data_IF_663124921771
#
_entry.id   IF_663124921771
#
_cell.length_a   1.000
_cell.length_b   1.000
_cell.length_c   1.000
_cell.angle_alpha   90.00
_cell.angle_beta   90.00
_cell.angle_gamma   90.00
#
_symmetry.space_group_name_H-M   'P 1'
#
loop_
_entity.id
_entity.type
_entity.pdbx_description
1 polymer ?
#
# COMPACT_ATOMS: atom_id res chain seq x y z
N UNK A 1 2.57 -2.36 -13.86
CA UNK A 1 1.08 -3.38 -13.19
C UNK A 1 -0.03 -2.90 -13.38
N UNK A 2 -0.96 -1.82 -13.08
CA UNK A 2 -2.13 -1.66 -13.85
C UNK A 2 -1.97 -0.74 -15.11
N UNK A 3 -0.75 -0.44 -15.80
CA UNK A 3 -0.50 -0.18 -16.92
C UNK A 3 0.07 -1.52 -18.00
N UNK A 4 0.63 -2.74 -17.12
CA UNK A 4 0.94 -3.69 -18.24
C UNK A 4 -0.62 -4.21 -18.55
N UNK A 5 -1.43 -4.69 -17.62
CA UNK A 5 -3.00 -4.55 -17.47
C UNK A 5 -3.64 -3.97 -18.64
N UNK A 6 -3.29 -2.90 -18.71
CA UNK A 6 -3.75 -1.96 -20.02
C UNK A 6 -5.42 -1.92 -20.21
N UNK A 7 -5.99 -1.67 -18.65
CA UNK A 7 -7.95 -1.70 -18.35
C UNK A 7 -8.33 -0.66 -19.55
N UNK A 8 -9.16 -1.09 -20.18
CA UNK A 8 -9.91 -0.43 -20.85
C UNK A 8 -11.51 -0.05 -20.00
N UNK A 9 -11.83 1.47 -19.95
CA UNK A 9 -13.15 1.68 -19.80
C UNK A 9 -14.20 0.40 -19.52
N UNK A 10 -14.72 0.57 -19.21
CA UNK A 10 -15.84 -0.45 -18.45
C UNK A 10 -15.29 -1.90 -17.51
N UNK A 11 -14.01 -2.40 -18.06
CA UNK A 11 -13.56 -2.98 -17.58
C UNK A 11 -13.47 -3.08 -15.84
N UNK A 12 -14.07 -4.69 -15.32
CA UNK A 12 -14.35 -5.05 -13.59
C UNK A 12 -12.44 -4.97 -13.48
N UNK A 13 -12.49 -4.17 -12.32
CA UNK A 13 -11.47 -4.32 -10.83
C UNK A 13 -11.38 -4.70 -9.83
N UNK A 14 -10.75 -5.82 -9.05
CA UNK A 14 -11.15 -5.82 -7.79
C UNK A 14 -9.78 -5.25 -7.03
N UNK A 15 -9.75 -4.50 -5.98
CA UNK A 15 -9.19 -3.96 -4.83
C UNK A 15 -9.11 -4.29 -3.80
N UNK A 16 -8.20 -5.14 -3.60
CA UNK A 16 -7.76 -5.91 -1.79
C UNK A 16 -7.58 -4.52 -1.01
N UNK A 17 -8.00 -4.89 0.33
CA UNK A 17 -8.02 -3.72 1.36
C UNK A 17 -8.08 -1.91 0.69
N UNK A 18 -9.11 -2.50 0.32
CA UNK A 18 -9.96 -0.60 -1.00
C UNK A 18 -9.67 0.59 0.06
N UNK A 19 -9.71 0.36 1.54
CA UNK A 19 -10.14 1.76 2.35
C UNK A 19 -8.41 1.76 3.00
N UNK A 20 -7.74 1.18 2.59
CA UNK A 20 -6.19 1.63 2.74
C UNK A 20 -5.50 2.70 1.95
N UNK A 21 -4.16 2.66 2.21
CA UNK A 21 -3.53 3.83 1.50
C UNK A 21 -3.47 3.69 0.16
N UNK A 22 -2.65 2.05 -0.29
CA UNK A 22 -2.85 1.59 -2.03
C UNK A 22 -4.17 1.34 -2.47
N UNK A 23 -4.84 0.61 -2.02
CA UNK A 23 -6.69 0.25 -1.82
C UNK A 23 -7.18 1.85 -2.45
N UNK A 24 -7.25 2.93 -1.69
CA UNK A 24 -7.96 4.40 -2.09
C UNK A 24 -7.10 5.06 -3.65
N UNK A 25 -6.15 4.54 -3.32
CA UNK A 25 -4.82 5.36 -4.82
C UNK A 25 -5.38 4.43 -5.58
N UNK A 26 -5.87 3.27 -5.51
CA UNK A 26 -5.95 2.31 -6.69
C UNK A 26 -7.35 2.58 -7.24
N UNK A 27 -8.05 2.74 -6.15
CA UNK A 27 -9.92 3.00 -7.01
C UNK A 27 -10.05 4.62 -7.32
N UNK A 28 -9.26 5.76 -6.96
CA UNK A 28 -9.17 6.50 -7.53
C UNK A 28 -8.71 6.54 -8.98
N UNK A 29 -7.40 5.75 -9.40
CA UNK A 29 -6.66 6.00 -10.62
C UNK A 29 -7.69 4.68 -11.69
N UNK A 30 -8.15 3.76 -10.97
CA UNK A 30 -9.72 3.09 -11.56
C UNK A 30 -10.39 3.94 -12.31
N UNK A 31 -10.91 4.70 -11.45
CA UNK A 31 -12.27 5.36 -11.85
C UNK A 31 -11.87 6.39 -12.91
N UNK A 32 -10.25 6.93 -12.42
CA UNK A 32 -10.21 7.89 -13.70
C UNK A 32 -10.10 7.30 -15.01
N UNK A 33 -9.67 6.34 -14.74
CA UNK A 33 -9.80 4.95 -16.05
C UNK A 33 -10.80 4.34 -16.76
N UNK A 34 -12.18 4.51 -15.80
CA UNK A 34 -13.13 4.39 -16.55
C UNK A 34 -13.38 3.13 -16.07
N UNK A 35 -12.24 2.44 -14.79
CA UNK A 35 -13.26 1.21 -14.48
C UNK A 35 -14.01 0.76 -13.53
N UNK A 36 -14.73 -0.10 -13.32
CA UNK A 36 -15.58 -1.00 -12.26
C UNK A 36 -15.01 -1.55 -11.25
N UNK A 37 -15.17 -0.82 -10.10
CA UNK A 37 -14.17 -1.08 -9.36
C UNK A 37 -14.84 -2.17 -8.43
N UNK A 38 -14.72 -3.06 -7.85
CA UNK A 38 -14.88 -3.68 -6.57
C UNK A 38 -14.14 -3.54 -5.70
N UNK A 39 -14.22 -3.76 -4.58
CA UNK A 39 -13.06 -3.86 -3.79
C UNK A 39 -13.59 -4.68 -1.97
N UNK A 40 -12.61 -5.15 -0.98
CA UNK A 40 -13.01 -5.50 -0.17
C UNK A 40 -12.48 -4.58 0.94
N UNK A 41 -12.98 -4.93 2.49
CA UNK A 41 -12.49 -4.48 3.51
C UNK A 41 -13.20 -5.21 4.95
N UNK A 42 -12.09 -5.12 6.01
CA UNK A 42 -12.75 -5.80 7.07
C UNK A 42 -13.81 -5.38 8.24
N UNK A 43 -13.48 -4.17 7.56
CA UNK A 43 -14.86 -3.63 9.23
C UNK A 43 -15.66 -3.07 8.53
N UNK A 44 -17.02 -2.55 9.52
CA UNK A 44 -18.63 -2.13 8.82
C UNK A 44 -17.78 -0.56 8.72
N UNK A 45 -17.39 0.23 9.38
CA UNK A 45 -17.35 1.47 9.15
C UNK A 45 -16.12 2.00 8.05
N UNK A 46 -15.73 0.85 7.41
CA UNK A 46 -14.26 1.05 5.99
C UNK A 46 -15.39 0.64 5.26
N UNK A 47 -16.39 -0.23 4.80
CA UNK A 47 -17.75 -0.43 3.55
C UNK A 47 -18.46 1.22 3.86
N UNK A 48 -19.06 1.71 4.90
CA UNK A 48 -19.38 2.91 4.81
C UNK A 48 -18.48 3.72 4.68
N UNK A 49 -17.94 3.90 4.52
CA UNK A 49 -16.68 4.89 3.94
C UNK A 49 -16.61 4.80 2.31
N UNK A 50 -16.39 3.51 2.03
CA UNK A 50 -16.43 3.39 0.67
C UNK A 50 -17.48 3.17 -0.21
N UNK A 51 -18.63 3.08 0.73
CA UNK A 51 -19.87 3.27 0.21
C UNK A 51 -20.27 5.06 -0.20
N UNK A 52 -19.92 6.14 0.68
CA UNK A 52 -19.60 7.16 0.63
C UNK A 52 -18.76 7.72 -1.17
N UNK A 53 -17.99 6.68 -0.87
CA UNK A 53 -16.76 7.26 -1.99
C UNK A 53 -17.86 6.49 -3.42
N UNK A 54 -19.02 6.23 -3.58
CA UNK A 54 -20.04 5.55 -4.65
C UNK A 54 -19.38 4.07 -4.97
N UNK A 55 -19.11 3.23 -4.03
CA UNK A 55 -18.61 2.05 -4.33
C UNK A 55 -19.60 1.03 -3.55
N UNK A 56 -20.75 0.47 -4.63
CA UNK A 56 -21.62 -0.19 -4.69
C UNK A 56 -21.47 -1.76 -4.91
N UNK A 57 -20.22 -2.31 -4.90
CA UNK A 57 -19.62 -3.79 -4.71
C UNK A 57 -18.08 -3.53 -3.97
N UNK A 58 -18.86 -4.26 -2.41
CA UNK A 58 -17.85 -4.83 -1.70
C UNK A 58 -17.94 -5.58 -0.61
N UNK A 59 -16.76 -6.31 -0.08
CA UNK A 59 -16.59 -7.56 -0.29
C UNK A 59 -15.98 -7.39 1.05
N UNK A 60 -15.54 -9.20 2.09
CA UNK A 60 -15.51 -9.32 3.15
C UNK A 60 -13.81 -9.33 2.87
N UNK A 61 -13.07 -8.85 3.67
CA UNK A 61 -11.79 -8.87 3.35
C UNK A 61 -11.09 -10.04 5.11
N UNK A 62 -12.01 -10.19 5.75
CA UNK A 62 -11.83 -11.40 7.22
C UNK A 62 -11.83 -12.80 6.99
N UNK A 63 -12.50 -13.31 5.85
CA UNK A 63 -12.95 -14.58 5.65
C UNK A 63 -13.27 -14.75 3.92
N UNK A 64 -12.72 -15.71 3.80
CA UNK A 64 -12.26 -16.39 2.48
C UNK A 64 -13.81 -17.25 2.11
N UNK A 65 -14.45 -17.50 2.69
CA UNK A 65 -15.30 -18.10 1.97
C UNK A 65 -16.99 -17.04 1.84
N UNK A 66 -16.97 -16.32 2.78
CA UNK A 66 -17.69 -14.73 3.01
C UNK A 66 -17.46 -14.15 1.57
N UNK A 67 -15.65 -13.74 1.40
CA UNK A 67 -15.36 -13.16 0.33
C UNK A 67 -16.18 -14.14 -1.06
N UNK A 68 -15.94 -15.15 -1.29
CA UNK A 68 -15.80 -15.97 -2.64
C UNK A 68 -17.75 -16.14 -2.85
N UNK A 69 -18.61 -16.17 -1.64
CA UNK A 69 -19.41 -15.99 -2.01
C UNK A 69 -20.54 -14.56 -2.30
N UNK A 70 -19.74 -13.55 -1.34
CA UNK A 70 -20.22 -12.21 -1.86
C UNK A 70 -19.45 -11.64 -3.51
N UNK A 71 -18.36 -12.14 -3.67
CA UNK A 71 -18.03 -12.14 -5.03
C UNK A 71 -19.13 -12.70 -6.28
N UNK A 72 -19.64 -14.10 -5.51
CA UNK A 72 -20.26 -14.97 -6.98
C UNK A 72 -21.86 -13.96 -6.88
N UNK A 73 -21.83 -13.59 -5.97
CA UNK A 73 -23.71 -12.68 -5.74
C UNK A 73 -23.31 -11.15 -6.83
N UNK A 74 -22.49 -10.75 -6.32
CA UNK A 74 -22.12 -9.40 -6.86
C UNK A 74 -21.63 -9.13 -8.17
N UNK A 75 -20.95 -10.30 -8.76
CA UNK A 75 -20.36 -10.67 -10.21
C UNK A 75 -21.60 -11.45 -11.22
N UNK A 76 -22.12 -12.01 -10.37
CA UNK A 76 -23.16 -13.66 -11.42
C UNK A 76 -22.26 -14.04 -12.30
N UNK A 77 -22.19 -13.92 -13.05
CA UNK A 77 -21.42 -14.44 -14.40
C UNK A 77 -20.64 -13.81 -14.90
N UNK A 78 -20.15 -12.19 -14.77
CA UNK A 78 -19.70 -11.08 -14.80
C UNK A 78 -18.03 -11.25 -14.51
N UNK A 79 -16.96 -11.53 -15.34
CA UNK A 79 -15.38 -11.98 -14.87
C UNK A 79 -14.83 -10.53 -14.93
N UNK A 80 -13.83 -9.90 -13.93
CA UNK A 80 -12.62 -9.23 -13.98
C UNK A 80 -11.77 -9.73 -15.14
N UNK A 81 -11.25 -8.17 -15.23
CA UNK A 81 -9.91 -7.81 -15.81
C UNK A 81 -8.44 -8.14 -14.92
N UNK A 82 -9.05 -7.10 -13.79
CA UNK A 82 -8.11 -6.79 -12.55
C UNK A 82 -8.08 -7.02 -11.26
N UNK A 83 -6.94 -7.55 -10.52
CA UNK A 83 -6.97 -7.93 -9.38
C UNK A 83 -6.01 -7.41 -8.76
N UNK A 84 -5.93 -6.66 -7.96
CA UNK A 84 -4.82 -5.61 -7.11
C UNK A 84 -4.98 -6.52 -6.10
N UNK A 85 -3.98 -7.60 -5.21
CA UNK A 85 -4.26 -8.49 -4.06
C UNK A 85 -3.09 -7.58 -3.37
N UNK A 86 -3.70 -7.38 -2.07
CA UNK A 86 -2.31 -7.12 -1.11
C UNK A 86 -2.94 -8.37 0.31
N UNK A 87 -3.44 -9.33 0.23
CA UNK A 87 -4.06 -10.19 1.40
C UNK A 87 -3.12 -11.82 0.29
N UNK A 88 -3.51 -11.89 1.56
CA UNK A 88 -2.26 -13.78 1.58
C UNK A 88 -3.73 -14.98 1.59
N UNK A 89 -2.90 -16.29 1.98
CA UNK A 89 -3.68 -17.30 2.04
C UNK A 89 -5.05 -17.57 0.56
N UNK A 90 -5.92 -17.87 0.58
CA UNK A 90 -7.21 -18.56 0.13
C UNK A 90 -7.50 -16.70 -0.63
N UNK A 91 -7.18 -15.46 -0.45
CA UNK A 91 -7.95 -14.71 -1.30
C UNK A 91 -7.19 -14.67 -2.79
N UNK A 92 -6.30 -15.43 -2.29
CA UNK A 92 -5.25 -15.53 -4.38
C UNK A 92 -5.98 -16.39 -4.99
N UNK A 93 -6.21 -17.53 -4.37
CA UNK A 93 -7.06 -18.59 -5.16
C UNK A 93 -8.25 -17.95 -5.66
N UNK A 94 -9.07 -17.26 -5.13
CA UNK A 94 -10.14 -17.08 -4.94
C UNK A 94 -10.66 -15.63 -5.90
N UNK A 95 -9.23 -14.82 -6.05
CA UNK A 95 -9.22 -13.97 -6.92
C UNK A 95 -8.71 -13.91 -8.24
N UNK A 96 -8.32 -15.67 -8.23
CA UNK A 96 -8.14 -15.97 -9.99
C UNK A 96 -9.22 -16.56 -10.17
N UNK A 97 -10.16 -17.21 -9.59
CA UNK A 97 -11.36 -17.65 -10.37
C UNK A 97 -12.33 -16.55 -10.36
N UNK A 98 -12.27 -15.06 -9.99
CA UNK A 98 -13.11 -13.95 -10.53
C UNK A 98 -12.13 -13.42 -12.16
N UNK A 99 -10.98 -13.70 -12.44
CA UNK A 99 -10.64 -13.28 -13.85
C UNK A 99 -11.13 -14.23 -14.69
N UNK A 100 -10.92 -13.07 -15.46
CA UNK A 100 -11.48 -13.35 -17.35
C UNK A 100 -10.13 -13.96 -17.73
N UNK A 101 -10.40 -15.13 -19.09
CA UNK A 101 -9.26 -15.12 -19.76
C UNK A 101 -8.57 -14.32 -19.57
N UNK A 102 -7.06 -14.40 -19.64
CA UNK A 102 -6.23 -12.95 -20.04
C UNK A 102 -6.26 -12.36 -19.07
N UNK A 103 -7.30 -12.27 -17.96
CA UNK A 103 -7.14 -11.35 -16.48
C UNK A 103 -6.04 -11.20 -15.79
N UNK A 104 -5.98 -10.35 -15.14
CA UNK A 104 -4.19 -10.14 -14.78
C UNK A 104 -4.63 -10.13 -12.98
N UNK A 105 -3.67 -10.70 -12.20
CA UNK A 105 -3.28 -10.48 -11.07
C UNK A 105 -2.35 -10.30 -10.55
N UNK A 106 -2.63 -8.71 -9.72
CA UNK A 106 -0.94 -7.85 -9.79
C UNK A 106 -0.74 -7.91 -7.94
N UNK A 107 0.18 -8.87 -7.61
CA UNK A 107 0.34 -8.67 -6.40
C UNK A 107 1.03 -8.13 -5.64
N UNK A 108 0.82 -7.37 -4.44
CA UNK A 108 1.51 -6.73 -3.95
C UNK A 108 2.23 -7.00 -2.65
N UNK A 109 1.29 -8.04 -1.89
CA UNK A 109 1.60 -8.73 -0.31
C UNK A 109 3.40 -9.34 -0.61
N UNK A 110 3.67 -9.65 0.18
CA UNK A 110 5.15 -10.30 0.50
C UNK A 110 4.99 -11.71 0.56
N UNK A 111 3.74 -11.73 1.73
CA UNK A 111 3.62 -13.53 2.31
C UNK A 111 2.46 -13.88 1.68
N UNK A 112 3.00 -15.10 1.37
CA UNK A 112 2.45 -16.09 0.74
C UNK A 112 2.06 -15.80 -0.95
N UNK A 113 3.25 -14.98 -1.74
CA UNK A 113 2.82 -15.12 -2.95
C UNK A 113 3.55 -16.92 -3.52
N UNK A 114 2.86 -16.37 -4.97
CA UNK A 114 2.52 -17.63 -5.69
C UNK A 114 3.99 -17.91 -6.24
N UNK A 115 4.68 -18.79 -6.70
CA UNK A 115 5.78 -19.36 -7.30
C UNK A 115 4.87 -19.34 -9.12
N UNK A 116 5.40 -18.91 -9.91
CA UNK A 116 5.02 -18.96 -11.67
C UNK A 116 4.93 -20.53 -12.11
N UNK A 117 5.44 -21.10 -11.29
CA UNK A 117 4.88 -22.70 -11.67
C UNK A 117 3.04 -22.98 -11.15
N UNK A 118 2.83 -22.75 -9.90
CA UNK A 118 2.35 -22.73 -9.26
C UNK A 118 0.90 -22.24 -9.50
N UNK A 119 1.31 -20.96 -10.42
CA UNK A 119 0.44 -20.20 -11.22
C UNK A 119 -0.19 -20.56 -12.47
N UNK A 120 1.05 -21.29 -13.06
CA UNK A 120 0.46 -22.03 -14.44
C UNK A 120 -0.31 -22.91 -14.26
N UNK A 121 0.55 -24.05 -12.93
CA UNK A 121 -1.00 -25.21 -12.70
C UNK A 121 -2.61 -25.06 -12.50
N UNK A 122 -2.71 -24.04 -11.30
CA UNK A 122 -3.67 -23.29 -10.46
C UNK A 122 -4.46 -22.27 -11.61
N UNK A 123 -4.01 -21.37 -12.38
CA UNK A 123 -4.47 -20.52 -13.17
C UNK A 123 -4.04 -20.23 -14.70
N UNK A 124 -3.79 -21.26 -15.24
CA UNK A 124 -2.95 -20.67 -16.60
C UNK A 124 -4.19 -20.18 -17.44
N UNK A 125 -4.83 -19.79 -17.51
CA UNK A 125 -5.82 -18.66 -18.34
C UNK A 125 -5.68 -17.56 -17.97
N UNK A 126 -4.89 -17.53 -17.01
CA UNK A 126 -4.80 -15.98 -15.95
C UNK A 126 -3.30 -15.31 -16.21
N UNK A 127 -2.85 -13.69 -15.79
CA UNK A 127 -1.54 -13.71 -15.99
C UNK A 127 -1.26 -13.43 -14.20
N UNK A 128 -0.41 -13.46 -14.00
CA UNK A 128 0.30 -13.03 -12.60
C UNK A 128 1.96 -12.04 -12.35
N UNK A 129 1.34 -11.55 -11.86
CA UNK A 129 2.93 -10.47 -11.78
C UNK A 129 2.69 -10.15 -9.74
N UNK A 130 3.93 -10.38 -9.90
CA UNK A 130 4.60 -9.93 -8.44
C UNK A 130 5.03 -8.26 -8.62
N UNK A 131 4.53 -7.51 -7.41
CA UNK A 131 5.28 -6.31 -7.89
C UNK A 131 5.77 -6.00 -6.40
N UNK A 132 7.49 -6.12 -6.72
CA UNK A 132 8.35 -5.66 -5.49
C UNK A 132 8.87 -4.37 -6.06
N UNK A 133 8.38 -3.44 -4.76
CA UNK A 133 8.61 -1.70 -5.67
C UNK A 133 10.17 -1.77 -4.97
N UNK A 134 10.83 -2.47 -3.98
CA UNK A 134 11.77 -2.47 -3.43
C UNK A 134 13.28 -2.71 -4.60
N UNK A 135 12.60 -3.90 -5.04
CA UNK A 135 13.69 -4.58 -5.64
C UNK A 135 13.59 -3.59 -7.20
N UNK A 136 12.49 -3.20 -7.63
CA UNK A 136 12.14 -2.58 -9.28
C UNK A 136 13.26 -1.12 -8.89
N UNK A 137 12.86 -0.35 -7.70
CA UNK A 137 13.42 0.83 -7.66
C UNK A 137 15.19 1.06 -8.17
N UNK A 138 15.55 -0.40 -7.80
CA UNK A 138 17.13 0.10 -8.08
C UNK A 138 17.25 -0.60 -9.82
N UNK A 139 16.98 -1.13 -10.38
CA UNK A 139 16.81 -1.88 -11.63
C UNK A 139 16.22 -1.31 -12.84
N UNK A 140 14.99 -0.23 -13.10
CA UNK A 140 14.12 0.63 -13.31
C UNK A 140 14.00 1.92 -12.91
N UNK A 141 15.07 2.68 -12.73
CA UNK A 141 14.99 4.19 -12.28
C UNK A 141 14.31 5.13 -13.29
N UNK A 142 14.23 4.56 -14.37
CA UNK A 142 13.69 5.50 -15.62
C UNK A 142 12.32 5.56 -15.45
N UNK A 143 12.10 4.14 -15.04
CA UNK A 143 10.60 4.09 -14.94
C UNK A 143 9.94 4.63 -14.34
N UNK A 144 10.22 4.44 -13.04
CA UNK A 144 9.67 5.23 -11.58
C UNK A 144 9.89 6.54 -11.93
N UNK A 145 11.15 6.98 -12.86
CA UNK A 145 10.94 8.69 -12.69
C UNK A 145 9.60 9.43 -13.91
N UNK A 146 9.29 8.58 -14.55
CA UNK A 146 8.42 8.80 -15.78
C UNK A 146 6.90 8.71 -15.06
N UNK A 147 6.70 7.36 -14.00
CA UNK A 147 5.49 7.13 -13.38
C UNK A 147 5.50 8.46 -12.41
N UNK A 148 6.73 8.41 -11.69
CA UNK A 148 6.70 10.14 -10.40
C UNK A 148 6.42 11.50 -11.47
N UNK A 149 6.36 11.36 -12.07
CA UNK A 149 6.49 12.46 -13.41
C UNK A 149 5.08 13.14 -13.20
N UNK A 150 4.59 11.51 -13.88
CA UNK A 150 3.04 11.18 -14.48
C UNK A 150 1.68 11.56 -13.40
N UNK A 151 2.51 11.06 -11.82
CA UNK A 151 1.73 11.36 -10.58
C UNK A 151 1.95 12.78 -10.00
N UNK A 152 2.72 13.35 -10.47
CA UNK A 152 3.01 14.47 -10.04
C UNK A 152 2.46 16.00 -11.07
N UNK A 153 1.98 15.65 -11.86
CA UNK A 153 1.44 16.56 -13.31
C UNK A 153 -0.23 15.81 -12.66
N UNK A 154 -0.73 14.91 -12.41
CA UNK A 154 -1.78 14.55 -12.66
C UNK A 154 -2.49 15.05 -11.12
N UNK A 155 -1.33 15.12 -10.26
CA UNK A 155 -1.77 15.82 -9.10
C UNK A 155 -1.83 17.31 -8.99
N UNK A 156 -0.82 17.76 -9.28
CA UNK A 156 -0.82 19.50 -9.26
C UNK A 156 -1.73 20.07 -10.31
N UNK A 157 -2.53 18.92 -11.85
CA UNK A 157 -3.37 19.45 -11.84
C UNK A 157 -4.86 19.00 -11.55
N UNK A 158 -4.78 18.82 -9.96
CA UNK A 158 -6.23 17.88 -9.23
C UNK A 158 -6.81 16.90 -9.39
N UNK A 159 -6.38 16.36 -11.14
CA UNK A 159 -7.32 15.31 -11.10
C UNK A 159 -6.99 13.93 -10.22
N UNK A 160 -5.53 14.29 -9.16
CA UNK A 160 -5.40 12.98 -8.47
C UNK A 160 -6.08 13.91 -7.25
N UNK A 161 -6.58 13.04 -6.53
CA UNK A 161 -6.67 13.88 -4.50
C UNK A 161 -6.17 13.02 -4.08
N UNK A 162 -5.59 13.99 -2.57
CA UNK A 162 -5.14 13.29 -1.40
C UNK A 162 -5.44 12.20 -0.89
N UNK A 163 -4.86 11.08 -0.21
CA UNK A 163 -5.40 10.65 0.45
C UNK A 163 -5.73 10.48 1.85
N UNK A 164 -6.70 10.67 2.50
CA UNK A 164 -6.97 10.36 4.38
C UNK A 164 -6.11 10.16 4.75
N UNK A 165 -5.81 10.76 5.82
CA UNK A 165 -4.71 10.90 6.28
C UNK A 165 -4.94 10.89 8.40
N UNK A 166 -4.16 10.34 9.00
CA UNK A 166 -4.48 10.09 10.39
C UNK A 166 -3.16 10.32 10.75
N UNK A 167 -3.10 11.54 11.62
CA UNK A 167 -1.88 12.56 12.16
C UNK A 167 -1.52 12.25 13.53
N UNK A 168 -0.61 11.76 13.93
CA UNK A 168 -0.02 10.98 15.27
C UNK A 168 1.68 11.88 15.74
N UNK A 169 1.56 12.47 17.17
CA UNK A 169 2.71 12.72 17.29
C UNK A 169 3.50 11.61 17.79
N UNK A 170 4.97 11.81 17.28
CA UNK A 170 5.94 11.01 17.53
C UNK A 170 6.15 10.73 18.48
N UNK A 171 6.24 11.96 19.76
CA UNK A 171 6.71 11.69 21.14
C UNK A 171 5.57 11.49 22.00
N UNK A 172 4.10 11.71 21.92
CA UNK A 172 3.27 11.15 22.56
C UNK A 172 2.04 9.92 22.19
N UNK A 173 2.23 10.08 20.64
CA UNK A 173 1.35 9.06 20.14
C UNK A 173 1.96 7.83 19.39
N UNK A 174 2.83 7.46 18.96
CA UNK A 174 3.57 6.30 18.36
C UNK A 174 3.40 5.12 18.49
N UNK A 175 2.83 4.94 19.71
CA UNK A 175 2.32 3.55 19.59
C UNK A 175 0.71 3.55 19.52
N UNK A 176 -0.09 4.54 19.58
CA UNK A 176 -1.26 4.70 19.06
C UNK A 176 -1.38 4.80 17.59
N UNK A 177 -0.79 5.16 17.27
CA UNK A 177 -0.17 4.46 15.62
C UNK A 177 0.02 3.86 15.50
N UNK A 178 1.01 2.80 16.15
CA UNK A 178 1.18 1.28 15.29
C UNK A 178 0.10 0.58 15.74
N UNK A 179 -0.63 0.49 16.67
CA UNK A 179 -1.79 0.18 17.10
C UNK A 179 -3.00 0.28 15.97
N UNK A 180 -3.28 1.63 16.03
CA UNK A 180 -4.43 1.55 14.66
C UNK A 180 -4.09 0.66 13.01
N UNK A 181 -2.44 0.79 12.97
CA UNK A 181 -2.27 0.34 11.90
C UNK A 181 -2.01 -1.74 12.40
N UNK A 182 -2.16 -2.03 13.52
CA UNK A 182 -2.03 -3.58 13.67
C UNK A 182 -3.44 -3.85 13.82
N UNK A 183 -4.13 -3.25 14.41
CA UNK A 183 -5.80 -3.49 14.57
C UNK A 183 -6.24 -3.02 12.96
N UNK A 184 -5.73 -2.72 12.27
CA UNK A 184 -6.39 -2.41 11.14
C UNK A 184 -7.81 -1.59 10.73
N UNK A 185 -7.69 -0.26 12.21
CA UNK A 185 -8.53 0.43 12.13
C UNK A 185 -8.49 1.90 10.99
N UNK A 186 -7.08 1.79 10.32
CA UNK A 186 -6.71 3.02 9.77
C UNK A 186 -7.57 3.45 8.36
N UNK A 187 -8.50 4.51 7.87
CA UNK A 187 -9.00 4.73 6.97
C UNK A 187 -7.38 5.43 6.19
N UNK A 188 -6.79 5.58 4.67
CA UNK A 188 -6.04 5.92 3.86
C UNK A 188 -4.40 5.79 4.75
N UNK A 189 -3.94 6.95 5.18
CA UNK A 189 -2.37 6.22 5.48
C UNK A 189 -2.36 7.04 7.13
N UNK A 190 -1.80 6.51 7.93
CA UNK A 190 -1.85 6.74 9.37
C UNK A 190 -0.18 7.68 9.17
N UNK A 191 -0.03 8.73 9.02
CA UNK A 191 1.23 9.90 9.24
C UNK A 191 1.58 9.72 10.67
N UNK A 192 3.08 9.66 11.15
CA UNK A 192 3.40 10.07 12.12
C UNK A 192 4.67 11.57 12.05
N UNK A 193 4.04 12.23 12.62
CA UNK A 193 4.99 13.70 12.58
C UNK A 193 6.40 13.48 13.66
N UNK A 194 7.04 13.81 13.03
CA UNK A 194 8.46 14.00 13.83
C UNK A 194 8.44 15.82 14.17
N UNK A 195 8.40 15.95 15.41
CA UNK A 195 8.46 17.10 15.76
C UNK A 195 10.11 17.86 15.31
N UNK A 196 9.76 18.90 14.07
CA UNK A 196 10.69 19.74 13.66
C UNK A 196 10.98 20.31 15.02
N UNK A 197 10.73 21.01 16.10
CA UNK A 197 11.69 21.37 17.07
C UNK A 197 13.07 20.49 17.64
N UNK A 198 13.79 20.54 16.77
CA UNK A 198 15.06 20.16 17.30
C UNK A 198 15.30 21.18 18.17
N UNK A 199 15.67 21.09 19.17
CA UNK A 199 16.15 22.75 20.17
C UNK A 199 17.60 23.68 18.73
N UNK A 200 17.49 24.39 18.75
CA UNK A 200 17.62 25.19 17.98
C UNK A 200 19.17 25.11 18.11
N UNK A 201 19.61 24.61 18.90
CA UNK A 201 21.24 24.35 19.61
C UNK A 201 21.15 23.20 20.26
N UNK A 202 21.77 21.95 19.56
CA UNK A 202 22.07 21.17 20.80
C UNK A 202 23.36 20.82 21.57
N UNK A 203 23.21 22.18 22.53
CA UNK A 203 24.41 22.51 23.52
C UNK A 203 24.91 21.54 24.42
N UNK A 204 23.94 20.50 24.11
CA UNK A 204 24.31 19.63 25.41
C UNK A 204 25.43 18.38 24.95
N UNK A 205 25.42 17.33 25.99
CA UNK A 205 26.38 16.09 25.71
C UNK A 205 24.93 15.11 24.76
N UNK A 206 25.27 14.72 24.06
CA UNK A 206 24.28 13.44 23.67
C UNK A 206 25.28 11.98 23.40
N UNK A 207 24.64 11.21 24.27
CA UNK A 207 25.07 9.81 24.38
C UNK A 207 24.12 8.41 22.96
N UNK A 208 24.93 8.29 22.16
CA UNK A 208 24.32 7.13 21.13
C UNK A 208 24.64 5.67 21.48
N UNK A 209 23.68 5.34 21.54
CA UNK A 209 23.46 3.70 21.56
C UNK A 209 23.92 3.28 20.60
N UNK A 210 24.84 2.15 20.15
CA UNK A 210 25.30 1.64 18.62
C UNK A 210 26.06 2.64 18.13
N UNK A 211 26.48 3.46 18.77
CA UNK A 211 27.30 4.72 18.38
C UNK A 211 28.39 4.50 16.51
N UNK A 212 28.31 2.93 16.92
CA UNK A 212 29.73 2.33 16.09
C UNK A 212 29.51 1.97 14.16
N UNK A 213 27.76 1.75 14.70
CA UNK A 213 26.98 1.46 13.53
C UNK A 213 27.10 2.45 12.66
N UNK A 214 26.25 2.39 11.29
CA UNK A 214 26.59 3.46 10.05
C UNK A 214 25.41 4.02 10.45
N UNK A 215 24.12 3.71 11.42
CA UNK A 215 23.08 4.71 11.75
C UNK A 215 23.90 5.52 12.75
N UNK A 216 25.04 5.10 13.68
CA UNK A 216 24.90 6.00 14.63
C UNK A 216 25.82 6.63 14.24
N UNK A 217 27.31 6.46 13.34
CA UNK A 217 27.98 7.33 12.99
C UNK A 217 27.16 8.68 12.35
N UNK A 218 26.10 8.32 11.54
CA UNK A 218 25.43 9.65 10.66
C UNK A 218 25.19 10.41 11.68
N UNK A 219 24.34 9.94 12.82
CA UNK A 219 23.53 10.69 13.79
C UNK A 219 24.64 11.77 14.40
N UNK A 220 25.46 10.86 14.91
CA UNK A 220 26.83 11.65 15.82
C UNK A 220 27.81 12.87 14.96
N UNK A 221 27.68 12.79 13.75
CA UNK A 221 28.31 13.61 12.41
C UNK A 221 27.15 14.50 12.79
N UNK A 222 25.84 14.14 12.36
CA UNK A 222 24.56 15.22 12.15
C UNK A 222 24.56 16.19 13.27
N UNK A 223 24.71 15.59 14.86
CA UNK A 223 24.77 16.32 16.35
C UNK A 223 25.96 17.51 15.65
N UNK A 224 27.36 17.06 15.48
CA UNK A 224 28.11 17.56 15.94
C UNK A 224 28.00 19.06 14.72
N UNK A 225 27.51 18.68 13.91
CA UNK A 225 27.51 19.72 12.74
C UNK A 225 26.56 20.67 12.51
N UNK A 226 26.08 20.34 13.59
CA UNK A 226 24.42 21.31 14.38
C UNK A 226 25.17 22.07 15.91
N UNK A 227 26.17 21.41 15.98
CA UNK A 227 26.83 22.55 17.19
C UNK A 227 26.62 21.34 18.74
N UNK A 228 26.50 20.23 18.63
CA UNK A 228 26.85 19.51 20.11
C UNK A 228 27.84 19.51 20.32
N UNK A 229 27.78 20.12 21.96
CA UNK A 229 28.73 20.25 22.78
C UNK A 229 29.60 19.28 23.04
N UNK A 230 29.21 18.00 23.09
CA UNK A 230 29.87 16.73 22.52
C UNK A 230 28.98 15.81 22.19
N UNK A 231 29.46 14.45 21.45
CA UNK A 231 29.01 13.48 21.37
C UNK A 231 29.72 12.33 21.89
N UNK A 232 28.58 11.31 22.33
CA UNK A 232 29.54 9.94 23.11
C UNK A 232 29.06 8.97 21.93
N UNK A 233 29.99 8.26 21.40
CA UNK A 233 29.29 7.28 21.00
C UNK A 233 29.70 5.86 21.66
N UNK A 234 28.57 5.34 21.78
CA UNK A 234 28.84 3.89 23.00
C UNK A 234 27.98 2.50 22.09
N UNK A 235 28.72 1.36 22.23
CA UNK A 235 29.12 0.15 21.29
C UNK A 235 28.88 -0.96 22.35
N UNK A 236 28.43 -2.06 22.40
CA UNK A 236 28.52 -3.57 22.72
C UNK A 236 30.10 -4.08 22.40
N UNK A 237 31.07 -4.25 23.34
CA UNK A 237 32.18 -4.81 22.79
C UNK A 237 32.17 -6.27 22.37
#
# INVERSE_FOLDING_TARGET
>A
SLLAARPRSGDGALLHAGAGGVGLAALEYGRLLGGRIVANAGRPFKHAYLRRLGLAGMLSSRDGAAFALGAARLLGARRLRLALNSLSADFIACSFALLRQGGWLCEIGKRSVWSLELQGEAAPASRYVAIALDATLGQATEWMRRALGLLSSRAAALVLRGLPLQLYNLEREVVAAFRSLQGGSNIGKVVVRVSTTVPRSPSGAHRITGGTGGLGLVTGRWLADRGAASVVLASRS
#
